data_IF_463735602214
#
_entry.id   IF_463735602214
#
_cell.length_a   1.000
_cell.length_b   1.000
_cell.length_c   1.000
_cell.angle_alpha   90.00
_cell.angle_beta   90.00
_cell.angle_gamma   90.00
#
_symmetry.space_group_name_H-M   'P 1'
#
loop_
_entity.id
_entity.type
_entity.pdbx_description
1 polymer ?
#
# COMPACT_ATOMS: atom_id res chain seq x y z
N UNK A 1 -25.09 22.02 -3.54
CA UNK A 1 -25.00 20.51 -3.44
C UNK A 1 -23.95 20.85 -4.63
N UNK A 2 -22.47 20.98 -4.53
CA UNK A 2 -21.07 20.08 -5.22
C UNK A 2 -21.41 19.43 -6.16
N UNK A 3 -22.29 19.19 -6.67
CA UNK A 3 -22.30 18.31 -7.78
C UNK A 3 -21.57 17.52 -8.37
N UNK A 4 -21.42 15.95 -7.66
CA UNK A 4 -21.05 14.79 -7.89
C UNK A 4 -21.95 14.48 -8.71
N UNK A 5 -21.59 13.82 -9.86
CA UNK A 5 -22.70 13.28 -11.07
C UNK A 5 -23.76 12.31 -10.59
N UNK A 6 -23.79 11.61 -9.96
CA UNK A 6 -25.25 10.60 -8.70
C UNK A 6 -24.67 10.52 -7.91
N UNK A 7 -25.82 11.33 -7.03
CA UNK A 7 -26.39 11.27 -5.94
C UNK A 7 -26.04 9.76 -4.63
N UNK A 8 -27.45 9.24 -5.75
CA UNK A 8 -27.77 7.86 -5.01
C UNK A 8 -26.56 7.00 -5.20
N UNK A 9 -26.06 6.75 -5.75
CA UNK A 9 -24.58 6.26 -5.77
C UNK A 9 -23.50 6.24 -4.41
N UNK A 10 -23.75 7.85 -4.25
CA UNK A 10 -22.70 7.99 -3.30
C UNK A 10 -23.71 7.59 -1.84
N UNK A 11 -24.85 7.89 -1.87
CA UNK A 11 -25.90 7.74 -0.61
C UNK A 11 -25.92 6.18 -0.75
N UNK A 12 -26.02 5.47 -1.69
CA UNK A 12 -25.72 3.77 -1.11
C UNK A 12 -24.78 3.54 -0.63
N UNK A 13 -23.52 3.92 -1.02
CA UNK A 13 -21.62 3.65 -0.44
C UNK A 13 -21.88 4.06 1.09
N UNK A 14 -22.46 5.38 1.22
CA UNK A 14 -22.46 5.68 2.75
C UNK A 14 -23.06 4.82 3.30
N UNK A 15 -24.43 4.48 3.19
CA UNK A 15 -25.07 3.60 3.91
C UNK A 15 -24.33 2.35 3.82
N UNK A 16 -23.47 1.69 3.07
CA UNK A 16 -23.20 0.39 3.33
C UNK A 16 -21.56 0.83 3.89
N UNK A 17 -21.18 1.41 4.03
CA UNK A 17 -20.10 1.96 4.97
C UNK A 17 -20.50 2.24 6.54
N UNK A 18 -21.18 3.06 6.68
CA UNK A 18 -22.33 3.47 8.24
C UNK A 18 -22.59 1.50 8.46
N UNK A 19 -22.92 1.15 7.57
CA UNK A 19 -23.19 -0.60 7.98
C UNK A 19 -22.34 -1.48 8.27
N UNK A 20 -20.69 -1.68 7.14
CA UNK A 20 -20.18 -2.04 8.26
C UNK A 20 -18.96 -1.51 9.13
N UNK A 21 -19.18 -0.45 9.51
CA UNK A 21 -18.74 0.37 11.03
C UNK A 21 -19.14 0.09 12.22
N UNK A 22 -20.82 -0.12 12.04
CA UNK A 22 -20.90 -0.71 12.96
C UNK A 22 -21.25 -2.30 12.91
N UNK A 23 -20.92 -3.13 12.46
CA UNK A 23 -20.74 -4.54 12.26
C UNK A 23 -19.01 -4.91 11.65
N UNK A 24 -18.14 -4.31 12.23
CA UNK A 24 -16.85 -4.66 11.03
C UNK A 24 -16.03 -5.77 11.38
N UNK A 25 -16.01 -6.66 10.47
CA UNK A 25 -15.77 -7.48 9.83
C UNK A 25 -14.51 -7.56 9.04
N UNK A 26 -13.55 -8.57 9.39
CA UNK A 26 -12.91 -8.86 8.83
C UNK A 26 -12.31 -9.83 8.58
N UNK A 27 -11.97 -10.41 7.02
CA UNK A 27 -11.52 -11.69 6.18
C UNK A 27 -10.28 -12.41 6.89
N UNK A 28 -9.69 -13.10 7.49
CA UNK A 28 -8.42 -13.59 7.83
C UNK A 28 -8.04 -14.58 6.86
N UNK A 29 -6.85 -14.89 6.51
CA UNK A 29 -6.89 -16.30 5.98
C UNK A 29 -6.72 -17.21 7.20
N UNK A 30 -7.09 -18.39 6.46
CA UNK A 30 -7.10 -19.97 7.08
C UNK A 30 -5.84 -20.21 7.50
N UNK A 31 -5.68 -20.73 8.64
CA UNK A 31 -4.33 -21.11 9.95
C UNK A 31 -3.18 -22.29 9.21
N UNK A 32 -3.89 -23.06 7.88
CA UNK A 32 -3.48 -24.11 7.12
C UNK A 32 -3.05 -23.34 5.87
N UNK A 33 -3.38 -22.30 5.20
CA UNK A 33 -2.88 -21.92 4.04
C UNK A 33 -1.52 -21.89 3.56
N UNK A 34 -1.55 -22.99 2.73
CA UNK A 34 -0.47 -22.88 1.47
C UNK A 34 0.23 -22.53 0.62
N UNK A 35 1.10 -22.11 0.51
CA UNK A 35 1.75 -20.72 -0.30
C UNK A 35 3.18 -21.78 -1.29
N UNK A 36 3.02 -20.60 -1.96
CA UNK A 36 3.98 -21.45 -3.46
C UNK A 36 5.54 -21.27 -2.63
N UNK A 37 5.73 -19.68 -2.17
CA UNK A 37 6.82 -19.24 -1.69
C UNK A 37 6.77 -18.82 -0.36
N UNK A 38 7.42 -18.57 0.65
CA UNK A 38 7.53 -17.69 1.47
C UNK A 38 8.63 -17.10 1.83
N UNK A 39 8.39 -15.71 2.01
CA UNK A 39 9.48 -14.44 2.30
C UNK A 39 9.07 -14.08 3.70
N UNK A 40 10.53 -14.42 4.63
CA UNK A 40 10.21 -13.57 6.03
C UNK A 40 11.28 -12.18 6.10
N UNK A 41 10.70 -11.03 6.01
CA UNK A 41 11.07 -9.87 5.89
C UNK A 41 11.82 -9.36 7.22
N UNK A 42 12.99 -9.49 7.95
CA UNK A 42 13.60 -9.04 9.14
C UNK A 42 13.24 -7.27 9.64
N UNK A 43 12.44 -6.82 9.67
CA UNK A 43 12.34 -5.06 9.68
C UNK A 43 13.93 -4.39 10.29
N UNK A 44 14.15 -5.48 11.63
CA UNK A 44 15.51 -4.96 12.07
C UNK A 44 16.76 -4.30 10.77
N UNK A 45 16.71 -5.77 9.75
CA UNK A 45 17.50 -5.62 8.62
C UNK A 45 17.85 -4.31 7.79
N UNK A 46 16.98 -3.38 7.67
CA UNK A 46 16.46 -2.29 7.33
C UNK A 46 17.40 -1.44 8.16
N UNK A 47 18.45 -1.07 7.80
CA UNK A 47 19.02 0.49 8.62
C UNK A 47 18.48 1.66 7.75
N UNK A 48 18.45 1.29 6.31
CA UNK A 48 18.63 3.04 6.30
C UNK A 48 17.26 3.07 4.65
N UNK A 49 16.70 3.76 4.51
CA UNK A 49 15.81 3.96 3.08
C UNK A 49 16.62 3.22 2.07
N UNK A 50 15.23 2.61 1.24
CA UNK A 50 15.22 1.99 -0.06
C UNK A 50 14.76 2.66 -1.26
N UNK A 51 15.30 2.89 -2.26
CA UNK A 51 15.17 3.44 -3.79
C UNK A 51 14.94 2.72 -4.36
N UNK A 52 13.55 2.52 -5.39
CA UNK A 52 14.02 1.89 -6.78
C UNK A 52 14.71 3.30 -7.81
N UNK A 53 15.20 2.45 -8.64
CA UNK A 53 16.20 3.65 -9.35
C UNK A 53 15.38 3.52 -10.30
N UNK A 54 16.13 4.87 -11.59
CA UNK A 54 15.09 5.43 -12.57
C UNK A 54 14.81 4.69 -13.31
N UNK A 55 13.76 4.43 -13.82
CA UNK A 55 13.01 3.60 -15.13
C UNK A 55 13.10 1.67 -14.97
N UNK A 56 13.41 1.46 -13.61
CA UNK A 56 13.28 0.02 -13.08
C UNK A 56 12.90 -0.04 -11.83
N UNK A 57 11.33 -0.29 -11.62
CA UNK A 57 10.79 -0.16 -10.49
C UNK A 57 11.54 -1.54 -9.41
N UNK A 58 12.51 -2.55 -10.05
CA UNK A 58 12.69 -3.99 -9.68
C UNK A 58 14.48 -3.67 -9.01
N UNK A 59 14.91 -2.53 -9.44
CA UNK A 59 16.37 -2.28 -8.72
C UNK A 59 16.82 -1.39 -7.59
N UNK A 60 16.20 -1.71 -6.63
CA UNK A 60 16.19 -1.64 -5.36
C UNK A 60 18.14 -1.22 -4.92
N UNK A 61 18.09 0.21 -4.53
CA UNK A 61 19.16 0.50 -3.88
C UNK A 61 18.98 1.17 -2.67
N UNK A 62 19.85 0.81 -1.76
CA UNK A 62 20.02 1.77 -0.20
C UNK A 62 20.38 3.25 -0.83
N UNK A 63 19.74 4.23 0.10
CA UNK A 63 20.22 5.81 -0.08
C UNK A 63 21.48 6.15 -0.02
N UNK A 64 22.64 5.55 0.77
CA UNK A 64 23.80 5.58 0.79
C UNK A 64 24.42 4.98 -0.28
N UNK A 65 24.14 4.16 -1.10
CA UNK A 65 24.31 3.73 -2.56
C UNK A 65 24.44 5.13 -3.68
N UNK A 66 23.06 5.52 -3.52
CA UNK A 66 22.54 6.65 -4.67
C UNK A 66 22.30 7.68 -4.34
N UNK A 67 23.51 8.59 -2.93
CA UNK A 67 23.06 9.18 -2.47
C UNK A 67 24.63 10.59 -2.86
N UNK A 68 23.90 11.74 -3.32
CA UNK A 68 24.86 12.87 -4.11
C UNK A 68 24.22 12.98 -5.68
N UNK A 69 23.22 12.00 -5.88
CA UNK A 69 22.37 12.08 -7.21
C UNK A 69 22.19 13.92 -7.27
N UNK A 70 22.63 14.50 -8.53
CA UNK A 70 21.71 15.71 -8.43
C UNK A 70 20.24 15.43 -8.64
N UNK A 71 19.23 16.28 -8.25
CA UNK A 71 17.76 15.95 -8.31
C UNK A 71 17.51 17.35 -8.92
N UNK A 72 16.72 17.68 -10.06
CA UNK A 72 16.18 18.64 -10.68
C UNK A 72 14.88 19.24 -10.34
N UNK A 73 13.88 18.21 -9.68
CA UNK A 73 12.52 18.65 -9.36
C UNK A 73 11.75 16.90 -8.56
N UNK A 74 11.27 16.84 -7.46
CA UNK A 74 11.05 16.08 -6.54
C UNK A 74 9.20 15.43 -6.45
#
# INVERSE_FOLDING_TARGET
>A
ANGYQDKRSLERRIAAMEAWIADPKLMAPDADAEYAAVFEIDLNEIKEPLLACPNDPDDIKTLSDVAGDKVDEV
#
